data_IF_976385918961
#
_entry.id   IF_976385918961
#
_cell.length_a   1.000
_cell.length_b   1.000
_cell.length_c   1.000
_cell.angle_alpha   90.00
_cell.angle_beta   90.00
_cell.angle_gamma   90.00
#
_symmetry.space_group_name_H-M   'P 1'
#
loop_
_entity.id
_entity.type
_entity.pdbx_description
1 polymer ?
#
# COMPACT_ATOMS: atom_id res chain seq x y z
N UNK A 1 5.35 49.65 23.52
CA UNK A 1 6.09 49.81 22.28
C UNK A 1 6.17 48.32 21.81
N UNK A 2 5.93 47.59 22.67
CA UNK A 2 5.39 45.78 22.01
C UNK A 2 4.33 45.48 21.25
N UNK A 3 3.56 46.86 20.64
CA UNK A 3 2.15 46.34 19.94
C UNK A 3 2.79 46.63 18.13
N UNK A 4 4.30 47.27 17.78
CA UNK A 4 4.78 47.26 16.87
C UNK A 4 5.64 46.01 16.29
N UNK A 5 5.70 45.28 16.96
CA UNK A 5 6.68 44.20 17.17
C UNK A 5 5.24 43.22 16.55
N UNK A 6 4.42 42.84 17.20
CA UNK A 6 3.21 42.17 17.51
C UNK A 6 3.21 40.78 15.85
N UNK A 7 3.38 42.04 14.55
CA UNK A 7 3.30 41.60 13.26
C UNK A 7 4.24 40.48 13.11
N UNK A 8 5.65 41.20 13.68
CA UNK A 8 6.74 40.27 13.00
C UNK A 8 6.93 39.34 14.26
N UNK A 9 6.12 39.23 15.23
CA UNK A 9 6.43 38.24 16.61
C UNK A 9 5.54 36.85 15.90
N UNK A 10 4.46 37.30 15.20
CA UNK A 10 3.54 36.57 14.55
C UNK A 10 3.66 35.78 13.55
N UNK A 11 5.11 36.48 12.61
CA UNK A 11 5.18 36.20 11.58
C UNK A 11 6.59 35.04 11.92
N UNK A 12 7.24 35.20 12.98
CA UNK A 12 8.25 34.44 13.81
C UNK A 12 7.81 32.97 14.03
N UNK A 13 6.17 33.28 14.99
CA UNK A 13 5.65 32.35 15.74
C UNK A 13 5.45 31.84 14.40
N UNK A 14 4.61 32.33 13.62
CA UNK A 14 4.31 31.24 12.13
C UNK A 14 5.39 30.36 11.23
N UNK A 15 6.62 30.92 11.08
CA UNK A 15 7.85 30.45 10.70
C UNK A 15 8.28 29.29 11.12
N UNK A 16 8.36 29.18 12.89
CA UNK A 16 8.69 28.02 14.04
C UNK A 16 7.54 27.33 13.88
N UNK A 17 6.35 27.33 13.92
CA UNK A 17 4.97 26.32 13.60
C UNK A 17 4.97 25.38 12.10
N UNK A 18 5.39 26.24 10.86
CA UNK A 18 5.78 25.70 10.14
C UNK A 18 6.79 24.28 9.71
N UNK A 19 8.11 25.06 10.46
CA UNK A 19 9.04 24.58 10.62
C UNK A 19 9.17 23.20 11.22
N UNK A 20 8.16 23.47 12.36
CA UNK A 20 7.67 22.46 13.62
C UNK A 20 6.78 21.20 13.23
N UNK A 21 6.10 21.77 12.23
CA UNK A 21 4.97 21.06 11.12
C UNK A 21 5.59 20.09 9.87
N UNK A 22 6.79 20.80 9.63
CA UNK A 22 7.62 20.27 8.56
C UNK A 22 8.50 19.05 9.17
N UNK A 23 8.93 19.26 10.35
CA UNK A 23 10.06 18.39 10.63
C UNK A 23 8.91 16.94 11.57
N UNK A 24 7.25 17.36 12.06
CA UNK A 24 7.30 16.41 12.70
C UNK A 24 5.55 15.76 11.92
N UNK A 25 5.53 16.21 10.96
CA UNK A 25 4.60 15.45 9.66
C UNK A 25 5.51 14.71 8.97
N UNK A 26 6.53 14.41 8.82
CA UNK A 26 7.47 13.39 8.23
C UNK A 26 7.08 12.37 9.21
N UNK A 27 5.69 11.99 9.24
CA UNK A 27 5.63 10.54 9.83
C UNK A 27 6.92 9.41 9.35
N UNK A 28 7.15 8.88 10.75
CA UNK A 28 8.52 7.85 10.35
C UNK A 28 8.41 7.21 9.13
N UNK A 29 9.58 7.58 8.13
CA UNK A 29 9.63 6.86 7.35
C UNK A 29 9.88 5.07 7.64
N UNK A 30 8.67 4.52 7.30
CA UNK A 30 8.99 3.16 7.77
C UNK A 30 10.14 3.05 6.52
N UNK A 31 11.61 2.97 6.69
CA UNK A 31 12.78 2.73 5.98
C UNK A 31 12.18 1.62 5.42
N UNK A 32 12.06 1.49 4.03
CA UNK A 32 11.97 0.32 3.45
C UNK A 32 13.86 -0.42 4.00
N UNK A 33 13.40 -1.84 4.10
CA UNK A 33 14.24 -1.92 4.70
C UNK A 33 15.78 -1.91 4.56
N UNK A 34 16.51 -0.81 4.71
CA UNK A 34 17.86 -1.04 4.39
C UNK A 34 18.76 -2.26 4.51
N UNK A 35 18.68 -2.82 3.21
CA UNK A 35 19.43 -4.33 3.39
C UNK A 35 20.68 -4.07 4.17
N UNK A 36 20.76 -4.46 5.59
CA UNK A 36 21.87 -4.32 6.34
C UNK A 36 22.68 -5.00 6.06
N UNK A 37 23.50 -4.74 5.39
CA UNK A 37 25.13 -5.57 5.12
C UNK A 37 26.21 -5.80 6.08
N UNK A 38 25.26 -7.24 6.75
CA UNK A 38 26.26 -7.80 7.79
C UNK A 38 27.22 -8.67 7.28
N UNK A 39 28.31 -7.10 7.14
CA UNK A 39 29.67 -7.83 6.89
C UNK A 39 30.11 -8.93 7.85
N UNK A 40 29.18 -10.00 7.69
CA UNK A 40 30.02 -11.48 8.24
C UNK A 40 30.36 -12.28 6.67
N UNK A 41 31.16 -12.56 6.72
CA UNK A 41 31.80 -13.29 5.29
C UNK A 41 31.28 -14.57 4.99
N UNK A 42 30.27 -14.45 4.49
CA UNK A 42 29.65 -16.07 4.30
C UNK A 42 29.83 -15.82 2.68
N UNK A 43 30.81 -16.42 2.59
CA UNK A 43 31.23 -16.80 0.64
C UNK A 43 29.95 -17.60 0.08
N UNK A 44 28.77 -17.02 -0.37
CA UNK A 44 27.81 -17.32 -1.49
C UNK A 44 28.09 -16.80 -2.66
N UNK A 45 28.71 -17.95 -3.61
CA UNK A 45 28.64 -17.95 -5.21
C UNK A 45 27.97 -16.85 -5.97
N UNK A 46 28.45 -16.08 -6.50
CA UNK A 46 27.80 -14.67 -7.29
C UNK A 46 26.66 -15.20 -8.12
N UNK A 47 25.41 -15.16 -7.70
CA UNK A 47 24.16 -15.39 -8.74
C UNK A 47 24.62 -13.64 -9.25
N UNK A 48 23.93 -13.76 -10.85
CA UNK A 48 23.76 -12.52 -11.44
C UNK A 48 22.52 -12.34 -10.99
N UNK A 49 22.46 -10.77 -10.85
CA UNK A 49 20.78 -9.89 -10.56
C UNK A 49 20.09 -10.38 -11.31
N UNK A 50 19.12 -11.37 -10.53
CA UNK A 50 17.78 -11.55 -11.65
C UNK A 50 17.31 -10.03 -11.83
N UNK A 51 16.93 -10.48 -13.05
CA UNK A 51 15.95 -8.87 -13.34
C UNK A 51 14.65 -9.44 -12.14
N UNK A 52 14.23 -8.19 -11.96
CA UNK A 52 13.19 -8.23 -11.17
C UNK A 52 11.25 -8.22 -11.94
N UNK A 53 11.55 -9.97 -12.03
CA UNK A 53 10.13 -10.47 -12.92
C UNK A 53 9.37 -10.65 -11.93
N UNK A 54 8.35 -9.93 -12.14
CA UNK A 54 6.96 -9.99 -11.55
C UNK A 54 6.58 -11.49 -11.55
N UNK A 55 6.35 -12.12 -10.31
CA UNK A 55 6.63 -13.41 -9.98
C UNK A 55 5.14 -13.73 -10.40
N UNK A 56 5.49 -14.61 -12.02
CA UNK A 56 3.89 -14.79 -12.23
C UNK A 56 3.65 -16.19 -11.52
N UNK A 57 2.40 -16.08 -10.42
CA UNK A 57 2.05 -17.12 -9.47
C UNK A 57 0.84 -17.57 -10.69
N UNK A 58 1.51 -19.44 -10.93
CA UNK A 58 -0.14 -19.99 -11.48
C UNK A 58 -0.92 -19.95 -11.30
N UNK A 59 -1.58 -19.50 -12.12
CA UNK A 59 -3.09 -19.44 -12.05
C UNK A 59 -4.00 -17.95 -11.39
N UNK A 60 -3.20 -16.48 -11.45
CA UNK A 60 -3.48 -15.34 -11.54
C UNK A 60 -3.12 -14.70 -12.75
N UNK A 61 -3.97 -14.27 -13.39
CA UNK A 61 -3.99 -13.45 -14.53
C UNK A 61 -4.25 -11.81 -14.12
N UNK A 62 -3.08 -10.48 -13.93
CA UNK A 62 -3.39 -9.45 -13.76
C UNK A 62 -3.96 -8.54 -15.10
N UNK A 63 -3.92 -9.47 -16.08
CA UNK A 63 -4.51 -8.91 -17.49
C UNK A 63 -5.90 -8.55 -17.66
N UNK A 64 -6.52 -9.01 -16.81
CA UNK A 64 -8.32 -8.96 -16.86
C UNK A 64 -9.13 -8.05 -17.34
N UNK A 65 -10.03 -8.45 -18.60
CA UNK A 65 -10.21 -7.47 -19.11
C UNK A 65 -11.92 -6.61 -18.27
N UNK A 66 -12.15 -7.37 -17.18
CA UNK A 66 -13.26 -7.07 -16.38
C UNK A 66 -12.92 -7.14 -14.81
N UNK A 67 -13.00 -6.12 -13.74
CA UNK A 67 -12.67 -6.13 -12.78
C UNK A 67 -14.02 -6.05 -12.11
N UNK A 68 -14.75 -6.77 -10.87
CA UNK A 68 -15.90 -6.81 -10.32
C UNK A 68 -15.39 -6.31 -8.69
N UNK A 69 -15.81 -5.22 -8.24
CA UNK A 69 -15.88 -5.31 -6.59
C UNK A 69 -17.15 -5.54 -6.27
N UNK A 70 -16.94 -5.84 -4.84
CA UNK A 70 -18.09 -6.81 -3.80
C UNK A 70 -18.40 -5.81 -3.15
N UNK A 71 -19.68 -6.27 -2.78
CA UNK A 71 -20.32 -4.98 -1.98
C UNK A 71 -19.24 -4.70 -0.98
N UNK A 72 -18.48 -5.57 -0.02
CA UNK A 72 -17.81 -5.24 1.16
C UNK A 72 -16.61 -4.77 0.36
N UNK A 73 -15.75 -4.80 -0.50
CA UNK A 73 -14.88 -4.12 -1.44
C UNK A 73 -15.22 -2.79 -1.23
N UNK A 74 -16.55 -2.27 -2.38
CA UNK A 74 -16.52 -0.71 -2.58
C UNK A 74 -17.08 -0.19 -1.13
N UNK A 75 -17.53 -1.03 0.54
CA UNK A 75 -17.75 -0.21 1.27
C UNK A 75 -16.29 -0.08 1.61
N UNK A 76 -15.46 -0.85 1.97
CA UNK A 76 -13.68 -0.71 2.72
C UNK A 76 -12.69 0.29 1.76
N UNK A 77 -13.29 0.65 0.27
CA UNK A 77 -12.57 1.72 -0.55
C UNK A 77 -13.23 3.04 -0.04
N UNK A 78 -14.28 3.25 0.07
CA UNK A 78 -15.15 4.36 0.69
C UNK A 78 -14.65 4.72 1.80
N UNK A 79 -14.67 3.62 2.77
CA UNK A 79 -14.46 4.32 4.64
C UNK A 79 -12.98 4.44 4.33
N UNK A 80 -12.20 3.66 3.90
CA UNK A 80 -10.35 3.66 3.79
C UNK A 80 -10.13 4.78 2.84
N UNK A 81 -10.46 5.31 1.89
CA UNK A 81 -10.10 6.38 0.90
C UNK A 81 -9.34 5.59 0.11
N UNK A 82 -9.43 4.48 -0.60
CA UNK A 82 -9.03 3.88 -1.78
C UNK A 82 -9.68 3.43 -2.58
N UNK A 83 -9.58 4.52 -4.02
CA UNK A 83 -9.98 4.66 -4.95
C UNK A 83 -9.39 3.07 -5.89
N UNK A 84 -10.68 3.40 -6.90
CA UNK A 84 -10.31 2.24 -7.79
C UNK A 84 -8.95 2.08 -8.81
N UNK A 85 -8.17 3.18 -9.17
CA UNK A 85 -7.22 3.92 -9.45
C UNK A 85 -5.92 3.23 -8.98
N UNK A 86 -5.96 3.16 -7.56
CA UNK A 86 -5.26 2.61 -6.66
C UNK A 86 -5.28 0.89 -6.71
N UNK A 87 -6.54 0.79 -6.63
CA UNK A 87 -6.59 -0.62 -6.93
C UNK A 87 -5.94 -1.38 -8.19
N UNK A 88 -6.45 -0.91 -9.28
CA UNK A 88 -5.73 -1.00 -10.40
C UNK A 88 -4.13 -1.01 -10.20
N UNK A 89 -3.41 0.00 -9.57
CA UNK A 89 -2.15 0.29 -9.56
C UNK A 89 -1.75 -0.99 -9.05
N UNK A 90 -2.34 -0.93 -7.90
CA UNK A 90 -1.77 -2.57 -6.84
C UNK A 90 -1.76 -4.11 -7.64
N UNK A 91 -3.31 -4.16 -8.54
CA UNK A 91 -3.03 -5.53 -9.52
C UNK A 91 -1.82 -5.30 -10.63
N UNK A 92 -1.09 -4.46 -11.29
CA UNK A 92 0.28 -4.29 -11.86
C UNK A 92 1.33 -4.47 -11.23
N UNK A 93 1.34 -3.50 -10.27
CA UNK A 93 2.66 -3.09 -9.72
C UNK A 93 3.12 -3.91 -8.09
N UNK A 94 2.01 -4.30 -7.45
CA UNK A 94 2.02 -5.07 -6.53
C UNK A 94 2.91 -6.46 -6.12
N UNK A 95 3.04 -6.65 -5.27
CA UNK A 95 3.55 -8.43 -4.82
C UNK A 95 2.34 -9.13 -4.61
N UNK A 96 2.23 -10.27 -4.98
CA UNK A 96 1.61 -11.38 -4.55
C UNK A 96 2.05 -11.90 -2.75
N UNK A 97 1.58 -12.01 -2.01
CA UNK A 97 1.38 -12.70 -0.35
C UNK A 97 1.34 -13.78 -0.71
N UNK A 98 2.21 -15.10 -1.47
CA UNK A 98 2.07 -16.33 -1.20
C UNK A 98 1.71 -17.10 -0.16
N UNK A 99 2.06 -16.80 1.08
CA UNK A 99 1.64 -17.14 2.46
C UNK A 99 0.35 -16.93 2.96
N UNK A 100 -0.63 -16.16 1.99
CA UNK A 100 -1.49 -15.91 2.32
C UNK A 100 -2.92 -16.03 1.77
N UNK A 101 -2.09 -16.55 0.53
CA UNK A 101 -3.49 -17.67 -0.98
C UNK A 101 -3.77 -18.81 0.12
N UNK A 102 -5.14 -18.26 0.23
CA UNK A 102 -6.30 -19.26 0.31
C UNK A 102 -7.07 -20.04 -0.44
N UNK A 103 -7.00 -21.19 -1.01
CA UNK A 103 -8.10 -22.05 -1.72
C UNK A 103 -9.26 -22.56 -1.07
N UNK A 104 -10.30 -22.30 -1.01
CA UNK A 104 -11.76 -22.33 -0.59
C UNK A 104 -12.73 -23.27 -1.74
N UNK A 105 -14.02 -23.32 -0.75
CA UNK A 105 -14.89 -23.87 -1.83
C UNK A 105 -15.28 -23.23 -2.69
N UNK A 106 -15.41 -21.85 -2.51
CA UNK A 106 -15.94 -20.31 -3.26
C UNK A 106 -14.20 -20.29 -4.47
N UNK A 107 -13.41 -20.90 -4.70
CA UNK A 107 -12.18 -20.65 -5.01
C UNK A 107 -10.91 -20.28 -4.75
N UNK A 108 -9.76 -20.32 -5.46
CA UNK A 108 -8.94 -19.63 -5.15
C UNK A 108 -8.56 -18.00 -5.00
N UNK A 109 -7.87 -17.17 -4.01
CA UNK A 109 -8.17 -15.96 -3.35
C UNK A 109 -6.58 -15.55 -3.37
N UNK A 110 -5.89 -14.15 -4.24
CA UNK A 110 -4.81 -14.03 -4.11
C UNK A 110 -4.81 -12.43 -3.67
N UNK A 111 -4.03 -12.37 -2.45
CA UNK A 111 -3.61 -11.10 -1.85
C UNK A 111 -2.42 -10.61 -2.29
N UNK A 112 -2.65 -9.09 -3.21
CA UNK A 112 -1.56 -8.28 -3.32
C UNK A 112 -1.07 -7.46 -2.91
N UNK A 113 -0.18 -6.89 -2.29
CA UNK A 113 -0.10 -6.24 -1.30
C UNK A 113 1.21 -4.68 -2.21
N UNK A 114 0.70 -3.67 -2.44
CA UNK A 114 1.82 -2.82 -2.52
C UNK A 114 1.45 -1.14 -1.90
N UNK A 115 2.55 -0.33 -2.11
CA UNK A 115 2.00 1.22 -1.69
C UNK A 115 1.55 1.80 -3.54
N UNK A 116 0.14 2.25 -2.50
CA UNK A 116 -0.30 3.22 -3.55
C UNK A 116 0.60 4.59 -4.12
N UNK A 117 0.06 5.08 -5.30
CA UNK A 117 0.62 6.76 -5.37
C UNK A 117 0.14 7.73 -4.63
N UNK A 118 -0.95 7.52 -3.40
CA UNK A 118 -0.62 7.98 -2.17
C UNK A 118 0.01 7.71 -1.06
N UNK A 119 0.93 6.84 -1.17
CA UNK A 119 1.61 6.16 -0.53
C UNK A 119 1.06 5.60 0.74
N UNK A 120 -0.22 5.16 0.43
CA UNK A 120 -1.04 4.46 1.31
C UNK A 120 -0.24 2.52 1.07
N UNK A 121 0.23 1.90 1.99
CA UNK A 121 0.14 0.51 2.30
C UNK A 121 -1.29 -0.32 2.16
N UNK A 122 -1.37 -1.00 1.17
CA UNK A 122 -2.79 -1.44 1.12
C UNK A 122 -2.48 -2.98 0.50
N UNK A 123 -3.50 -3.79 1.19
CA UNK A 123 -3.65 -5.54 0.69
C UNK A 123 -4.97 -5.13 -0.27
N UNK A 124 -4.54 -5.94 -1.25
CA UNK A 124 -5.70 -6.32 -2.16
C UNK A 124 -6.39 -7.77 -2.48
N UNK A 125 -7.65 -8.18 -2.02
CA UNK A 125 -7.85 -9.73 -2.08
C UNK A 125 -8.46 -9.82 -3.12
N UNK A 126 -7.69 -10.31 -4.42
CA UNK A 126 -8.67 -10.61 -5.60
C UNK A 126 -9.38 -12.00 -5.98
N UNK A 127 -10.21 -12.34 -6.26
CA UNK A 127 -10.44 -13.59 -7.03
C UNK A 127 -10.71 -13.81 -8.45
N UNK A 128 -10.12 -14.99 -9.09
CA UNK A 128 -10.09 -15.50 -10.34
C UNK A 128 -11.73 -16.01 -10.44
N UNK A 129 -12.49 -15.29 -11.35
CA UNK A 129 -14.03 -15.91 -11.40
C UNK A 129 -13.78 -15.99 -12.97
N UNK A 130 -15.01 -16.97 -13.65
CA UNK A 130 -15.26 -17.54 -14.95
C UNK A 130 -15.92 -15.59 -15.52
N UNK A 131 -16.06 -14.84 -15.03
CA UNK A 131 -16.81 -13.59 -15.69
C UNK A 131 -15.52 -12.45 -15.27
N UNK A 132 -14.73 -13.04 -14.97
CA UNK A 132 -13.81 -11.44 -14.72
C UNK A 132 -12.84 -11.72 -13.18
N UNK A 133 -12.03 -10.91 -12.83
CA UNK A 133 -11.52 -10.66 -11.43
C UNK A 133 -12.39 -10.20 -10.49
N UNK A 134 -12.41 -10.80 -9.51
CA UNK A 134 -13.45 -9.79 -8.27
C UNK A 134 -12.43 -9.32 -7.07
N UNK A 135 -12.42 -8.52 -6.97
CA UNK A 135 -11.69 -7.83 -5.47
C UNK A 135 -12.51 -7.85 -4.69
N UNK A 136 -12.42 -9.16 -3.63
CA UNK A 136 -13.05 -9.27 -2.21
C UNK A 136 -13.17 -8.46 -1.23
N UNK A 137 -12.10 -7.83 -1.08
CA UNK A 137 -12.22 -6.96 -0.25
C UNK A 137 -10.73 -5.65 -0.80
N UNK A 138 -10.84 -4.96 0.36
CA UNK A 138 -9.50 -3.59 0.33
C UNK A 138 -8.85 -3.46 1.73
N UNK A 139 -7.44 -3.63 1.87
CA UNK A 139 -7.47 -3.48 3.70
C UNK A 139 -5.80 -2.25 3.36
N UNK A 140 -6.35 -1.62 4.43
CA UNK A 140 -5.17 -0.50 4.74
C UNK A 140 -4.08 -1.33 5.85
N UNK A 141 -2.82 -1.23 5.50
CA UNK A 141 -1.96 -2.14 6.06
C UNK A 141 -1.37 -1.71 7.32
N UNK A 142 -1.43 0.08 7.49
CA UNK A 142 -0.68 0.53 8.37
C UNK A 142 -1.74 1.64 8.98
N UNK A 143 -3.02 1.44 9.05
CA UNK A 143 -4.13 2.54 9.42
C UNK A 143 -5.18 1.63 9.83
N UNK A 144 -5.28 1.26 11.08
CA UNK A 144 -6.97 1.12 11.36
C UNK A 144 -8.24 1.54 11.14
N UNK A 145 -9.07 1.46 10.50
CA UNK A 145 -10.17 2.12 10.23
C UNK A 145 -11.66 1.28 10.51
N UNK A 146 -12.16 2.14 11.99
CA UNK A 146 -13.18 1.64 11.92
C UNK A 146 -14.53 2.05 10.82
N UNK A 147 -14.91 0.78 10.65
CA UNK A 147 -15.69 0.70 9.14
C UNK A 147 -17.05 -0.71 9.55
N UNK A 148 -18.41 -0.16 9.56
CA UNK A 148 -18.70 -1.19 9.71
C UNK A 148 -20.00 -1.77 8.10
N UNK A 149 -18.59 -2.46 7.78
CA UNK A 149 -19.31 -3.04 6.36
C UNK A 149 -19.64 -4.36 6.72
N UNK A 150 -20.53 -4.79 5.95
CA UNK A 150 -21.50 -5.96 6.38
C UNK A 150 -21.58 -6.49 5.06
#
# INVERSE_FOLDING_TARGET
MLKKYLPYLLLIAAGLLFYFVKKNQRGKRVNKPETEQVTEKITVPAVLPQEEKTEEVAGFDRNATKIIFSKHAKCRMDCRKIDESEVKEILKNGTINHKKIQNDKRGKTYPVEGFTHDKQHVRIVFAQKDDGLVVVTVIDLDTEWKCDCK
#
